data_IF_060025411138
#
_entry.id   IF_060025411138
#
_cell.length_a   1.000
_cell.length_b   1.000
_cell.length_c   1.000
_cell.angle_alpha   90.00
_cell.angle_beta   90.00
_cell.angle_gamma   90.00
#
_symmetry.space_group_name_H-M   'P 1'
#
loop_
_entity.id
_entity.type
_entity.pdbx_description
1 polymer ?
#
# COMPACT_ATOMS: atom_id res chain seq x y z
N UNK A 1 -10.04 -9.34 27.27
CA UNK A 1 -8.78 -7.82 26.86
C UNK A 1 -9.21 -6.81 26.25
N UNK A 2 -8.93 -5.73 26.49
CA UNK A 2 -9.55 -4.73 25.77
C UNK A 2 -9.01 -4.60 24.15
N UNK A 3 -9.50 -3.89 23.69
CA UNK A 3 -8.98 -3.31 22.40
C UNK A 3 -8.29 -2.40 22.58
N UNK A 4 -7.27 -2.35 21.77
CA UNK A 4 -6.50 -1.04 21.99
C UNK A 4 -6.88 0.04 20.57
N UNK A 5 -7.07 0.95 20.94
CA UNK A 5 -7.64 1.56 19.79
C UNK A 5 -6.87 1.69 19.12
N UNK A 6 -7.88 1.47 17.21
CA UNK A 6 -6.50 1.96 16.46
C UNK A 6 -6.07 3.24 16.26
N UNK A 7 -5.19 3.60 16.48
CA UNK A 7 -4.63 4.90 16.28
C UNK A 7 -5.38 5.68 15.17
N UNK A 8 -6.23 6.47 15.25
CA UNK A 8 -6.78 7.49 14.36
C UNK A 8 -5.86 8.16 13.85
N UNK A 9 -5.84 7.65 12.74
CA UNK A 9 -4.93 8.53 11.52
C UNK A 9 -6.36 9.65 10.49
N UNK A 10 -6.62 10.31 11.85
CA UNK A 10 -7.18 11.72 11.19
C UNK A 10 -5.67 12.17 10.77
N UNK A 11 -4.91 12.24 9.70
CA UNK A 11 -4.43 13.32 8.79
C UNK A 11 -5.65 13.53 7.50
N UNK A 12 -6.57 14.75 7.72
CA UNK A 12 -7.39 14.97 7.19
C UNK A 12 -6.69 15.48 5.66
N UNK A 13 -7.26 15.15 4.51
CA UNK A 13 -6.57 15.60 3.02
C UNK A 13 -5.68 16.81 3.12
N UNK A 14 -4.72 16.88 3.60
CA UNK A 14 -3.43 18.21 3.11
C UNK A 14 -3.10 17.42 1.51
N UNK A 15 -3.69 18.06 0.23
CA UNK A 15 -3.67 17.61 -0.19
C UNK A 15 -2.03 17.30 -1.19
N UNK A 16 -1.83 16.23 -1.15
CA UNK A 16 0.00 15.85 -2.07
C UNK A 16 0.64 17.32 -2.16
N UNK A 17 1.69 17.65 -2.03
CA UNK A 17 1.70 19.03 -2.30
C UNK A 17 1.88 18.82 -4.02
N UNK A 18 2.41 20.04 -4.74
CA UNK A 18 2.09 20.64 -6.07
C UNK A 18 3.05 19.62 -6.98
N UNK A 19 4.54 19.62 -6.88
CA UNK A 19 5.39 19.56 -7.95
C UNK A 19 4.91 17.80 -7.61
N UNK A 20 4.96 17.09 -6.39
CA UNK A 20 4.81 15.65 -6.40
C UNK A 20 3.30 15.26 -6.90
N UNK A 21 2.29 15.99 -6.83
CA UNK A 21 1.29 15.22 -7.15
C UNK A 21 1.03 15.49 -8.79
N UNK A 22 1.81 16.27 -9.29
CA UNK A 22 1.88 16.53 -10.57
C UNK A 22 3.11 15.52 -11.78
N UNK A 23 3.92 15.01 -10.47
CA UNK A 23 4.92 14.05 -10.80
C UNK A 23 4.34 12.51 -11.29
N UNK A 24 3.36 12.17 -9.80
CA UNK A 24 3.03 11.14 -9.77
C UNK A 24 1.78 10.74 -10.85
N UNK A 25 0.80 12.37 -11.09
CA UNK A 25 -0.30 11.90 -12.34
C UNK A 25 0.58 11.44 -13.58
N UNK A 26 1.99 12.28 -13.94
CA UNK A 26 2.57 12.33 -15.27
C UNK A 26 3.55 11.22 -15.26
N UNK A 27 4.13 10.44 -14.25
CA UNK A 27 5.03 9.88 -14.12
C UNK A 27 4.41 7.81 -13.48
N UNK A 28 4.17 8.15 -12.88
CA UNK A 28 3.68 6.89 -11.72
C UNK A 28 2.09 6.72 -12.23
N UNK A 29 1.34 7.46 -12.24
CA UNK A 29 -0.04 6.93 -12.73
C UNK A 29 0.03 6.52 -14.26
N UNK A 30 0.84 6.87 -15.57
CA UNK A 30 1.15 5.62 -16.40
C UNK A 30 1.47 4.46 -16.08
N UNK A 31 2.83 4.72 -15.50
CA UNK A 31 3.26 3.36 -15.40
C UNK A 31 2.54 2.15 -14.13
N UNK A 32 1.74 2.68 -13.27
CA UNK A 32 1.29 1.71 -12.51
C UNK A 32 -0.42 1.21 -13.61
N UNK A 33 -0.81 2.16 -14.44
CA UNK A 33 -1.62 1.91 -15.23
C UNK A 33 -1.31 0.71 -16.25
N UNK A 34 -0.36 0.85 -16.93
CA UNK A 34 0.35 -0.07 -18.06
C UNK A 34 0.59 -1.91 -17.38
N UNK A 35 0.52 -1.72 -15.85
CA UNK A 35 0.72 -2.68 -15.21
C UNK A 35 -1.04 -2.95 -14.55
N UNK A 36 -2.05 -2.58 -15.02
CA UNK A 36 -3.41 -3.02 -14.99
C UNK A 36 -4.07 -2.01 -13.53
N UNK A 37 -3.30 -1.91 -12.94
CA UNK A 37 -3.80 -0.86 -11.99
C UNK A 37 -4.60 0.58 -12.30
N UNK A 38 -5.86 0.64 -11.60
CA UNK A 38 -7.19 1.86 -12.21
C UNK A 38 -7.39 2.81 -10.66
N UNK A 39 -7.26 3.59 -11.35
CA UNK A 39 -7.41 4.71 -10.03
C UNK A 39 -6.61 6.70 -10.54
N UNK A 40 -6.72 7.09 -9.44
CA UNK A 40 -5.60 8.14 -9.45
C UNK A 40 -4.66 7.99 -8.48
N UNK A 41 -3.97 9.28 -8.30
CA UNK A 41 -2.96 9.61 -7.51
C UNK A 41 -3.76 10.10 -6.53
N UNK A 42 -3.53 10.05 -4.82
CA UNK A 42 -2.52 9.03 -4.65
C UNK A 42 -2.52 7.44 -4.61
N UNK A 43 -3.50 7.13 -5.36
CA UNK A 43 -3.67 5.53 -4.43
C UNK A 43 -4.17 4.65 -6.16
N UNK A 44 -3.78 3.54 -6.09
CA UNK A 44 -3.99 2.92 -7.57
C UNK A 44 -4.40 1.42 -7.00
N UNK A 45 -5.09 0.85 -7.82
CA UNK A 45 -5.71 -0.53 -7.34
C UNK A 45 -6.04 -1.77 -8.47
N UNK A 46 -5.66 -2.79 -8.40
CA UNK A 46 -5.97 -3.99 -9.21
C UNK A 46 -6.81 -4.63 -8.22
N UNK A 47 -7.61 -5.27 -9.16
CA UNK A 47 -8.91 -6.47 -8.53
C UNK A 47 -8.30 -7.97 -9.47
N UNK A 48 -8.13 -9.33 -8.73
CA UNK A 48 -8.20 -10.30 -9.42
C UNK A 48 -9.62 -10.66 -9.86
N UNK A 49 -9.95 -11.34 -10.64
CA UNK A 49 -11.42 -12.15 -10.73
C UNK A 49 -11.95 -12.84 -9.39
N UNK A 50 -10.94 -13.41 -8.63
CA UNK A 50 -11.59 -13.91 -7.28
C UNK A 50 -11.81 -12.89 -6.60
N UNK A 51 -11.61 -11.17 -6.88
CA UNK A 51 -12.40 -10.10 -6.07
C UNK A 51 -11.06 -9.88 -4.87
N UNK A 52 -9.95 -10.51 -4.81
CA UNK A 52 -8.77 -9.35 -3.93
C UNK A 52 -7.92 -8.85 -4.86
N UNK A 53 -7.61 -7.61 -3.95
CA UNK A 53 -6.95 -6.22 -4.01
C UNK A 53 -5.89 -6.07 -3.97
N UNK A 54 -5.16 -5.43 -4.65
CA UNK A 54 -3.51 -4.92 -4.59
C UNK A 54 -3.87 -3.53 -4.62
N UNK A 55 -2.85 -3.01 -3.80
CA UNK A 55 -3.25 -1.21 -3.33
C UNK A 55 -1.78 -0.80 -3.95
N UNK A 56 -1.60 0.40 -4.31
CA UNK A 56 -0.41 1.21 -4.20
C UNK A 56 -0.99 2.51 -3.63
N UNK A 57 0.04 3.07 -2.50
CA UNK A 57 -0.60 4.34 -1.90
C UNK A 57 0.94 4.93 -1.89
N UNK A 58 1.27 6.50 -2.21
CA UNK A 58 2.05 7.28 -1.96
C UNK A 58 1.51 8.29 -0.99
N UNK A 59 1.73 7.98 -0.01
CA UNK A 59 1.31 8.74 1.18
C UNK A 59 2.78 9.71 1.28
N UNK A 60 2.20 11.17 1.62
CA UNK A 60 2.88 12.24 1.56
C UNK A 60 3.37 12.63 3.14
N UNK A 61 4.16 13.50 3.44
CA UNK A 61 4.62 13.70 5.39
C UNK A 61 3.25 14.93 5.51
N UNK A 62 3.03 15.01 6.50
CA UNK A 62 2.21 16.34 7.30
C UNK A 62 3.23 17.49 7.27
N UNK A 63 4.37 17.20 7.34
CA UNK A 63 5.61 18.19 7.47
C UNK A 63 5.74 19.04 6.31
N UNK A 64 5.06 18.81 4.86
CA UNK A 64 5.64 19.15 3.28
C UNK A 64 5.20 20.61 3.80
N UNK A 65 5.90 21.34 2.71
CA UNK A 65 5.42 22.64 2.15
C UNK A 65 4.93 22.38 0.54
N UNK A 66 4.78 23.09 0.30
CA UNK A 66 3.87 23.19 -0.97
C UNK A 66 4.94 22.68 -2.51
N UNK A 67 6.13 23.09 -2.06
CA UNK A 67 6.82 22.79 -3.38
C UNK A 67 8.58 22.06 -2.74
N UNK A 68 8.24 21.30 -1.24
CA UNK A 68 9.18 20.73 -0.75
C UNK A 68 8.63 19.73 0.18
N UNK A 69 9.39 18.21 0.31
CA UNK A 69 8.78 17.47 1.25
C UNK A 69 9.51 16.13 1.32
N UNK A 70 8.49 15.33 1.83
CA UNK A 70 8.68 13.80 1.77
C UNK A 70 7.72 12.79 1.31
N UNK A 71 8.03 11.78 0.94
CA UNK A 71 6.96 10.49 0.64
C UNK A 71 7.32 9.29 0.90
N UNK A 72 6.55 8.12 0.86
CA UNK A 72 6.56 6.75 0.86
C UNK A 72 6.02 6.28 0.48
N UNK A 73 6.02 5.30 -0.28
CA UNK A 73 5.44 4.22 -1.26
C UNK A 73 4.80 3.05 0.01
N UNK A 74 3.29 2.78 -0.01
CA UNK A 74 3.18 1.60 0.28
C UNK A 74 2.23 0.73 -0.11
N UNK A 75 2.79 -0.56 -0.04
CA UNK A 75 2.08 -1.50 -1.18
C UNK A 75 1.23 -2.06 0.20
N UNK A 76 -0.18 -2.77 -0.63
CA UNK A 76 -1.03 -3.98 0.59
C UNK A 76 -1.48 -4.88 -0.44
N UNK A 77 -1.93 -6.04 -0.36
CA UNK A 77 -2.48 -6.60 -0.93
C UNK A 77 -3.76 -7.96 0.09
N UNK A 78 -4.98 -7.38 -0.14
CA UNK A 78 -6.09 -7.65 0.49
C UNK A 78 -6.79 -8.85 0.29
N UNK A 79 -6.93 -10.20 -0.06
CA UNK A 79 -7.69 -11.12 -0.25
C UNK A 79 -9.36 -11.20 0.30
N UNK A 80 -10.28 -11.10 -0.33
CA UNK A 80 -12.05 -10.68 -0.36
C UNK A 80 -12.55 -11.22 0.71
N UNK A 81 -11.92 -12.12 1.24
CA UNK A 81 -12.66 -12.69 2.56
C UNK A 81 -11.91 -12.12 3.87
N UNK A 82 -10.87 -11.81 3.51
CA UNK A 82 -10.44 -10.76 4.66
C UNK A 82 -11.45 -9.38 4.32
N UNK A 83 -11.10 -9.19 3.32
CA UNK A 83 -12.33 -7.77 3.23
C UNK A 83 -13.46 -7.43 3.56
N UNK A 84 -14.18 -8.87 3.20
CA UNK A 84 -15.29 -9.29 3.48
C UNK A 84 -15.54 -9.16 5.53
N UNK A 85 -14.51 -9.69 5.90
CA UNK A 85 -14.23 -9.32 7.39
C UNK A 85 -14.10 -8.39 7.64
N UNK A 86 -13.73 -7.27 7.47
CA UNK A 86 -13.44 -5.78 7.54
C UNK A 86 -14.59 -5.04 7.11
N UNK A 87 -15.02 -5.16 6.55
CA UNK A 87 -16.34 -4.97 6.34
C UNK A 87 -17.53 -5.38 7.37
N UNK A 88 -17.44 -6.63 7.90
CA UNK A 88 -18.67 -7.02 9.12
C UNK A 88 -18.28 -6.82 10.27
N UNK A 89 -16.60 -6.28 10.23
CA UNK A 89 -16.08 -5.96 12.04
C UNK A 89 -16.73 -4.14 12.19
N UNK A 90 -17.38 -3.25 11.47
CA UNK A 90 -16.93 -2.13 11.02
C UNK A 90 -17.27 -0.90 12.24
N UNK A 91 -16.46 -0.55 12.35
CA UNK A 91 -16.38 0.77 13.04
C UNK A 91 -16.38 1.94 11.86
N UNK A 92 -16.43 1.68 10.63
CA UNK A 92 -15.76 2.22 9.40
C UNK A 92 -17.16 2.82 8.59
N UNK A 93 -17.21 4.53 8.19
CA UNK A 93 -18.07 4.86 7.71
C UNK A 93 -18.44 4.16 6.50
N UNK A 94 -19.80 4.06 5.99
CA UNK A 94 -20.39 3.41 4.64
C UNK A 94 -19.69 4.38 3.85
N UNK A 95 -19.12 3.43 2.65
CA UNK A 95 -18.64 4.17 1.35
C UNK A 95 -16.78 3.72 1.28
N UNK A 96 -16.37 4.26 2.13
CA UNK A 96 -14.77 3.31 1.92
C UNK A 96 -14.15 1.98 1.87
N UNK A 97 -15.87 1.54 2.15
CA UNK A 97 -15.22 -0.24 2.19
C UNK A 97 -14.43 -0.89 1.43
N UNK A 98 -15.24 -0.51 -0.13
CA UNK A 98 -14.91 -1.71 -1.21
C UNK A 98 -13.42 -0.86 -1.52
N UNK A 99 -12.43 -0.43 -1.30
CA UNK A 99 -11.62 0.59 -1.61
C UNK A 99 -10.65 0.62 -0.65
N UNK A 100 -9.87 -0.40 -0.41
CA UNK A 100 -8.73 -0.10 0.83
C UNK A 100 -7.78 0.57 0.43
N UNK A 101 -7.15 1.30 1.76
CA UNK A 101 -5.67 2.14 1.24
C UNK A 101 -5.02 0.67 1.37
N UNK A 102 -3.68 1.00 1.00
CA UNK A 102 -2.30 -0.12 1.27
C UNK A 102 -2.64 -0.58 2.76
N UNK A 103 -2.41 0.06 3.76
CA UNK A 103 -2.50 -0.38 5.54
C UNK A 103 -3.36 -0.77 5.78
N UNK A 104 -4.34 -0.81 5.10
CA UNK A 104 -5.61 -1.51 5.40
C UNK A 104 -5.85 -3.26 5.07
N UNK A 105 -4.62 -3.19 4.52
CA UNK A 105 -4.59 -4.59 3.55
C UNK A 105 -3.85 -5.50 4.60
N UNK A 106 -4.60 -7.06 4.32
CA UNK A 106 -3.94 -8.22 5.45
C UNK A 106 -2.16 -8.47 4.97
N UNK A 107 -1.94 -8.32 3.70
CA UNK A 107 -0.56 -8.35 3.62
C UNK A 107 -0.40 -6.24 3.39
N UNK A 108 1.31 -5.57 3.99
CA UNK A 108 1.03 -4.53 3.92
C UNK A 108 2.50 -4.60 3.63
N UNK A 109 3.40 -3.68 2.89
CA UNK A 109 4.60 -3.46 3.20
C UNK A 109 5.05 -1.76 2.11
N UNK A 110 6.37 -1.57 2.85
CA UNK A 110 6.71 -0.16 1.84
C UNK A 110 7.98 -0.30 1.36
N UNK A 111 7.68 0.80 0.26
CA UNK A 111 9.16 0.47 -0.52
C UNK A 111 9.87 1.63 -0.32
N UNK A 112 11.36 1.00 0.01
CA UNK A 112 12.35 2.67 0.27
C UNK A 112 13.02 2.37 -0.82
N UNK A 113 13.98 4.22 -0.84
CA UNK A 113 14.72 4.31 -1.38
C UNK A 113 15.78 3.53 -1.59
N UNK A 114 16.46 2.91 -3.04
CA UNK A 114 17.27 2.22 -3.09
C UNK A 114 18.85 2.49 -2.47
N UNK A 115 18.49 4.19 -1.86
CA UNK A 115 20.00 4.58 -1.40
C UNK A 115 20.13 4.17 -0.36
N UNK A 116 19.10 3.22 0.35
CA UNK A 116 18.96 2.90 1.78
C UNK A 116 20.21 2.83 2.86
N UNK A 117 20.97 3.65 3.57
CA UNK A 117 21.70 3.32 4.19
C UNK A 117 21.57 1.90 5.53
N UNK A 118 20.60 1.84 5.96
CA UNK A 118 20.14 0.97 7.35
C UNK A 118 18.20 0.93 6.77
N UNK A 119 18.51 -0.95 6.57
CA UNK A 119 17.17 -1.23 6.06
C UNK A 119 16.21 -1.70 7.24
N UNK A 120 16.68 -0.95 8.87
CA UNK A 120 15.77 -1.25 9.71
C UNK A 120 15.14 0.45 9.81
N UNK A 121 15.70 1.33 9.59
CA UNK A 121 15.34 2.67 9.43
C UNK A 121 14.33 3.04 8.50
N UNK A 122 12.82 3.54 8.87
CA UNK A 122 11.74 4.04 7.90
C UNK A 122 12.90 5.20 7.84
N UNK A 123 12.64 5.37 5.90
CA UNK A 123 13.19 6.38 5.18
C UNK A 123 12.18 6.47 4.11
N UNK A 124 12.10 7.75 3.75
CA UNK A 124 11.48 8.31 2.84
C UNK A 124 12.24 8.91 1.75
N UNK A 125 11.38 9.28 0.52
CA UNK A 125 11.91 9.56 -0.80
C UNK A 125 11.63 11.88 -0.11
N UNK A 126 13.08 12.10 -0.53
CA UNK A 126 13.18 13.95 -0.10
C UNK A 126 13.17 14.39 -1.50
N UNK A 127 12.31 15.24 -1.82
CA UNK A 127 12.34 16.10 -3.21
C UNK A 127 12.06 17.86 -2.24
N UNK A 128 12.40 19.24 -3.32
CA UNK A 128 12.57 20.04 -3.12
C UNK A 128 12.76 21.18 -3.96
N UNK A 129 12.09 20.69 -5.41
CA UNK A 129 11.57 21.34 -6.40
C UNK A 129 10.82 20.40 -7.10
N UNK A 130 10.40 21.30 -8.60
CA UNK A 130 10.18 20.15 -9.54
C UNK A 130 11.15 19.18 -9.88
N UNK A 131 12.26 19.44 -10.62
CA UNK A 131 13.15 18.57 -11.23
C UNK A 131 13.41 17.13 -9.96
N UNK A 132 13.10 17.62 -8.79
CA UNK A 132 13.67 16.70 -7.80
C UNK A 132 12.23 15.26 -7.37
N UNK A 133 11.00 16.06 -7.28
CA UNK A 133 10.11 15.51 -7.15
C UNK A 133 9.61 14.63 -8.69
N UNK A 134 9.94 14.80 -9.99
CA UNK A 134 10.24 13.98 -11.00
C UNK A 134 11.15 12.78 -10.72
N UNK A 135 12.30 13.05 -10.31
CA UNK A 135 12.92 12.32 -10.09
C UNK A 135 12.73 11.26 -9.13
N UNK A 136 12.08 11.76 -8.42
CA UNK A 136 11.43 10.70 -7.11
C UNK A 136 10.85 10.12 -7.41
N UNK A 137 9.44 10.37 -8.89
CA UNK A 137 8.70 9.89 -9.39
C UNK A 137 9.05 8.31 -10.33
N UNK A 138 10.10 8.88 -10.32
CA UNK A 138 11.36 8.28 -11.88
C UNK A 138 11.60 6.91 -10.87
N UNK A 139 12.40 7.61 -9.82
CA UNK A 139 13.19 6.54 -8.74
C UNK A 139 12.07 4.94 -8.08
N UNK A 140 10.70 5.73 -8.06
CA UNK A 140 9.49 4.95 -7.67
C UNK A 140 9.08 4.08 -8.84
N UNK A 141 9.05 4.11 -10.23
CA UNK A 141 8.39 3.47 -10.79
C UNK A 141 9.57 2.92 -11.30
N UNK A 142 11.11 2.69 -11.35
CA UNK A 142 12.21 2.10 -11.20
C UNK A 142 11.83 1.17 -10.13
N UNK A 143 11.56 1.58 -9.20
CA UNK A 143 11.61 0.53 -7.64
C UNK A 143 10.34 -0.48 -8.17
N UNK A 144 9.56 -0.18 -8.78
CA UNK A 144 8.20 -1.01 -9.02
C UNK A 144 8.36 -1.82 -9.76
N UNK A 145 8.95 -1.60 -11.08
CA UNK A 145 9.15 -2.32 -12.34
C UNK A 145 10.17 -3.20 -12.12
N UNK A 146 11.33 -3.01 -10.94
CA UNK A 146 12.49 -3.94 -10.58
C UNK A 146 12.30 -5.15 -9.97
N UNK A 147 10.71 -5.51 -8.87
CA UNK A 147 10.54 -6.04 -7.93
C UNK A 147 9.23 -6.11 -7.63
N UNK A 148 8.69 -4.66 -7.29
CA UNK A 148 7.30 -4.39 -6.97
C UNK A 148 5.97 -4.78 -7.31
N UNK A 149 6.35 -4.86 -9.14
CA UNK A 149 4.96 -5.35 -9.43
C UNK A 149 4.69 -6.76 -9.79
N UNK A 150 5.78 -7.75 -10.11
CA UNK A 150 5.67 -8.98 -10.13
C UNK A 150 5.66 -9.64 -8.75
N UNK A 151 6.34 -9.04 -7.81
CA UNK A 151 5.87 -9.40 -6.23
C UNK A 151 4.08 -9.05 -6.27
N UNK A 152 3.16 -8.24 -6.27
CA UNK A 152 2.20 -7.87 -5.96
C UNK A 152 1.32 -8.66 -7.03
N UNK A 153 1.78 -9.51 -8.06
CA UNK A 153 0.95 -9.86 -9.07
C UNK A 153 0.77 -11.78 -8.88
N UNK A 154 1.96 -11.84 -8.30
CA UNK A 154 2.31 -13.33 -7.39
C UNK A 154 1.24 -13.18 -6.41
N UNK A 155 1.44 -12.33 -5.32
CA UNK A 155 0.13 -12.00 -3.63
C UNK A 155 -0.99 -12.29 -4.46
N UNK A 156 -1.26 -11.97 -5.63
CA UNK A 156 -3.08 -12.03 -6.19
C UNK A 156 -3.16 -13.55 -6.65
N UNK A 157 -1.95 -14.74 -6.46
CA UNK A 157 -2.72 -15.59 -6.43
C UNK A 157 -2.65 -16.29 -5.53
N UNK A 158 -3.71 -17.29 -4.72
CA UNK A 158 -4.11 -17.41 -3.56
C UNK A 158 -3.26 -18.17 -3.09
N UNK A 159 -2.96 -19.18 -3.96
CA UNK A 159 -1.29 -20.28 -3.20
C UNK A 159 -1.08 -19.44 -2.98
N UNK A 160 -0.35 -18.51 -4.11
CA UNK A 160 1.35 -18.04 -3.06
C UNK A 160 0.92 -17.11 -2.47
N UNK A 161 -0.18 -16.18 -2.22
CA UNK A 161 -0.60 -14.99 -0.99
C UNK A 161 -0.27 -15.80 0.29
N UNK A 162 -0.71 -17.15 0.06
CA UNK A 162 -1.11 -18.16 1.75
C UNK A 162 0.30 -18.53 1.75
N UNK A 163 0.97 -19.52 0.73
CA UNK A 163 2.50 -19.71 1.03
C UNK A 163 3.30 -18.59 1.86
N UNK A 164 3.48 -17.72 1.38
CA UNK A 164 4.08 -16.28 1.88
C UNK A 164 3.30 -16.00 3.32
N UNK A 165 2.65 -16.19 3.58
CA UNK A 165 1.79 -16.13 5.00
C UNK A 165 2.11 -17.08 5.70
N UNK A 166 2.40 -18.57 5.54
CA UNK A 166 2.49 -19.66 6.11
C UNK A 166 4.41 -19.23 6.44
N UNK A 167 4.42 -18.72 5.77
CA UNK A 167 6.42 -19.04 5.60
C UNK A 167 6.52 -18.20 6.81
N UNK A 168 5.85 -16.89 7.28
CA UNK A 168 5.95 -16.02 8.17
C UNK A 168 6.38 -14.67 7.38
N UNK A 169 6.13 -14.17 6.05
CA UNK A 169 6.50 -13.39 5.54
C UNK A 169 5.00 -12.49 5.16
N UNK A 170 4.10 -11.49 6.35
CA UNK A 170 3.37 -11.02 6.50
C UNK A 170 3.49 -9.44 5.78
N UNK A 171 4.72 -9.37 5.33
CA UNK A 171 5.47 -7.99 4.96
C UNK A 171 5.22 -7.02 5.81
N UNK A 172 5.54 -5.55 6.28
CA UNK A 172 6.35 -4.81 7.10
C UNK A 172 5.97 -4.79 8.79
N UNK A 173 4.92 -5.37 8.99
CA UNK A 173 4.37 -5.45 10.39
C UNK A 173 3.53 -5.73 10.37
N UNK A 174 3.59 -7.29 11.08
CA UNK A 174 2.05 -7.97 11.60
C UNK A 174 1.90 -7.18 12.86
N UNK A 175 0.64 -6.13 12.85
CA UNK A 175 -0.50 -5.51 13.92
C UNK A 175 -0.91 -6.94 14.54
N UNK A 176 -0.76 -7.36 15.33
CA UNK A 176 -1.03 -8.09 16.69
C UNK A 176 -2.01 -8.98 16.67
N UNK A 177 -2.39 -9.89 15.13
CA UNK A 177 -3.71 -10.40 15.22
C UNK A 177 -3.41 -11.85 15.55
N UNK A 178 -4.57 -12.51 16.46
CA UNK A 178 -4.44 -13.82 16.72
C UNK A 178 -3.95 -14.65 15.97
N UNK A 179 -3.30 -16.23 15.71
CA UNK A 179 -2.63 -16.84 14.92
C UNK A 179 -3.47 -17.63 14.67
N UNK A 180 -5.02 -17.78 15.43
CA UNK A 180 -6.08 -18.42 15.30
C UNK A 180 -6.79 -18.00 14.73
N UNK A 181 -6.54 -16.27 14.24
CA UNK A 181 -7.85 -15.83 13.46
C UNK A 181 -7.24 -15.95 11.80
N UNK A 182 -5.66 -16.17 11.66
CA UNK A 182 -5.51 -16.29 10.35
C UNK A 182 -5.70 -17.41 9.48
N UNK A 183 -5.68 -18.66 11.11
CA UNK A 183 -6.02 -19.88 10.33
C UNK A 183 -7.34 -19.64 9.96
N UNK A 184 -8.31 -19.30 10.49
CA UNK A 184 -9.90 -19.71 9.71
C UNK A 184 -9.87 -18.79 8.62
N UNK A 185 -8.73 -17.33 8.30
CA UNK A 185 -9.06 -16.97 7.15
C UNK A 185 -8.33 -17.72 6.09
N UNK A 186 -7.30 -18.61 6.10
CA UNK A 186 -6.68 -18.89 5.23
C UNK A 186 -7.30 -20.45 5.26
N UNK A 187 -8.12 -20.93 5.43
CA UNK A 187 -9.68 -21.67 5.02
C UNK A 187 -10.41 -21.05 4.38
N UNK A 188 -10.85 -20.25 4.88
CA UNK A 188 -11.85 -19.36 3.80
C UNK A 188 -10.94 -19.13 2.42
N UNK A 189 -9.80 -18.91 2.34
CA UNK A 189 -8.81 -18.91 1.00
C UNK A 189 -8.74 -19.98 -0.03
N UNK A 190 -8.44 -20.84 1.28
CA UNK A 190 -8.53 -22.14 -0.07
C UNK A 190 -9.47 -22.83 -0.68
N UNK A 191 -10.05 -21.94 -1.12
CA UNK A 191 -11.28 -22.39 -2.37
C UNK A 191 -10.86 -23.69 -2.83
#
# INVERSE_FOLDING_TARGET
MGRVPRPRGQAGLMGVPRYLRDALRDVVGPAVRAHGYCGTSPTWRKTSDLGDVSVITVQSSAWNSADSGSCVVNLGVAPRPWLDRELLAGDSAPGRRDRPGASECLWWCRVHPQTSIDPHREQWWCYHDEPSAQQVAEAIVTALESTWFATLDALLVPDEFRRRLLAGDPGFEMWGDDPSELDGLLRRMGR
#
